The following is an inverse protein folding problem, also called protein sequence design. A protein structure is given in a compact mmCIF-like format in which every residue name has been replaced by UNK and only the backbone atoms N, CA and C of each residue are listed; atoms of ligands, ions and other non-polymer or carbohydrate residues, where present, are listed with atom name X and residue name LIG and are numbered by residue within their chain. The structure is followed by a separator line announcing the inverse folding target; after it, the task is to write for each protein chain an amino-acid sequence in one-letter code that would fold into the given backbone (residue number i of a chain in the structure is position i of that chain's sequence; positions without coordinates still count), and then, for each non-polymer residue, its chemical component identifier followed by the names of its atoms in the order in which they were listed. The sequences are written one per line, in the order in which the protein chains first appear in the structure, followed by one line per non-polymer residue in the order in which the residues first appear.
data_IF_919085410872
#
_entry.id   IF_919085410872
#
_cell.length_a   1.000
_cell.length_b   1.000
_cell.length_c   1.000
_cell.angle_alpha   90.00
_cell.angle_beta   90.00
_cell.angle_gamma   90.00
#
_symmetry.space_group_name_H-M   'P 1'
#
loop_
_entity.id
_entity.type
_entity.pdbx_description
1 polymer ?
#
# COMPACT_ATOMS: atom_id res chain seq x y z
N UNK A 1 0.33 16.45 2.26
CA UNK A 1 -0.60 16.09 2.28
C UNK A 1 -0.63 14.08 2.13
N UNK A 2 0.23 13.51 1.16
CA UNK A 2 0.22 11.99 0.89
C UNK A 2 1.27 11.91 2.12
N UNK A 3 2.48 12.46 2.78
CA UNK A 3 3.08 12.15 3.70
C UNK A 3 2.51 12.15 5.46
N UNK A 4 0.96 12.93 5.53
CA UNK A 4 0.16 12.25 6.49
C UNK A 4 0.06 11.12 6.52
N UNK A 5 -0.52 10.76 5.21
CA UNK A 5 -1.69 9.59 5.00
C UNK A 5 -0.59 8.66 4.99
N UNK A 6 0.48 8.52 4.64
CA UNK A 6 1.76 7.31 4.50
C UNK A 6 2.33 7.51 6.10
N UNK A 7 2.02 8.54 6.67
CA UNK A 7 2.51 7.97 8.51
C UNK A 7 1.33 6.94 9.38
N UNK A 8 0.17 7.74 8.50
CA UNK A 8 -1.17 7.05 8.91
C UNK A 8 -1.01 5.25 8.86
N UNK A 9 -0.68 5.15 7.06
CA UNK A 9 -0.66 3.63 6.66
C UNK A 9 0.18 3.16 7.46
N UNK A 10 1.42 3.77 7.80
CA UNK A 10 2.57 3.10 8.74
C UNK A 10 2.33 2.64 10.27
N UNK A 11 1.45 3.48 10.93
CA UNK A 11 1.11 3.99 12.42
C UNK A 11 0.05 2.55 12.19
N UNK A 12 -1.03 2.23 10.92
CA UNK A 12 -1.98 1.15 11.29
C UNK A 12 -0.67 0.00 10.55
N UNK A 13 -0.16 0.08 9.97
CA UNK A 13 0.65 -1.53 9.59
C UNK A 13 1.16 -1.69 10.98
N UNK A 14 2.12 -0.94 11.76
CA UNK A 14 2.79 -1.28 12.74
C UNK A 14 1.77 -1.25 13.85
N UNK A 15 0.66 -1.23 14.18
CA UNK A 15 -0.78 -1.83 15.12
C UNK A 15 -1.20 -2.99 14.78
N UNK A 16 -1.50 -3.43 13.34
CA UNK A 16 -1.59 -4.45 12.67
C UNK A 16 -0.70 -5.91 12.76
N UNK A 17 0.82 -5.34 12.90
CA UNK A 17 1.80 -6.32 13.02
C UNK A 17 1.61 -6.61 14.65
N UNK A 18 1.62 -5.60 15.65
CA UNK A 18 1.22 -6.26 17.42
C UNK A 18 0.06 -6.79 17.64
N UNK A 19 -0.89 -6.29 16.97
CA UNK A 19 -2.48 -7.37 16.74
C UNK A 19 -1.89 -8.69 16.57
N UNK A 20 -1.08 -9.21 15.30
CA UNK A 20 -1.02 -10.62 14.70
C UNK A 20 -0.29 -10.87 15.49
N UNK A 21 1.05 -10.45 15.95
CA UNK A 21 1.75 -10.93 17.31
C UNK A 21 0.89 -11.17 18.72
N UNK A 22 0.32 -10.75 18.71
CA UNK A 22 -0.68 -10.80 19.95
C UNK A 22 -1.98 -12.16 19.70
N UNK A 23 -2.15 -12.25 18.81
CA UNK A 23 -2.96 -13.11 18.30
C UNK A 23 -2.18 -14.57 18.22
N UNK A 24 -1.38 -14.54 17.23
CA UNK A 24 -0.34 -15.66 17.75
C UNK A 24 0.38 -16.12 18.45
N UNK A 25 0.55 -15.06 19.27
CA UNK A 25 0.51 -15.31 20.93
C UNK A 25 -0.31 -16.14 21.35
N UNK A 26 -1.75 -15.77 21.44
CA UNK A 26 -3.12 -16.99 22.11
C UNK A 26 -3.47 -17.76 21.12
N UNK A 27 -2.68 -18.14 20.11
CA UNK A 27 -2.65 -19.26 18.80
C UNK A 27 -4.34 -19.15 18.53
N UNK A 28 -4.83 -18.51 18.07
CA UNK A 28 -6.46 -17.62 17.87
C UNK A 28 -5.78 -17.35 15.98
N UNK A 29 -6.26 -18.15 15.10
CA UNK A 29 -6.27 -17.74 13.52
C UNK A 29 -6.87 -16.28 13.31
N UNK A 30 -6.25 -15.19 13.35
CA UNK A 30 -6.71 -13.61 13.04
C UNK A 30 -6.97 -13.49 11.31
N UNK A 31 -8.27 -13.92 10.76
CA UNK A 31 -8.46 -13.87 9.29
C UNK A 31 -8.64 -12.11 9.15
N UNK A 32 -7.61 -11.01 9.33
CA UNK A 32 -7.60 -9.93 8.50
C UNK A 32 -8.51 -9.00 8.84
N UNK A 33 -8.28 -9.04 10.09
CA UNK A 33 -8.99 -7.82 10.92
C UNK A 33 -8.82 -6.24 10.99
N UNK A 34 -8.12 -5.87 10.51
CA UNK A 34 -7.56 -4.58 9.82
C UNK A 34 -7.42 -4.02 8.52
N UNK A 35 -7.63 -4.92 7.11
CA UNK A 35 -7.70 -4.80 5.94
C UNK A 35 -8.45 -3.14 5.68
N UNK A 36 -9.58 -3.13 6.09
CA UNK A 36 -10.59 -1.87 5.33
C UNK A 36 -9.67 -0.57 5.99
N UNK A 37 -9.67 -0.39 7.16
CA UNK A 37 -9.17 1.06 7.27
C UNK A 37 -7.37 1.12 6.79
N UNK A 38 -6.64 0.27 6.26
CA UNK A 38 -5.76 0.33 5.53
C UNK A 38 -6.04 0.55 4.14
N UNK A 39 -6.77 -0.07 3.84
CA UNK A 39 -7.26 -0.05 2.54
C UNK A 39 -8.20 1.64 1.89
N UNK A 40 -8.68 2.06 3.01
CA UNK A 40 -9.54 3.39 3.02
C UNK A 40 -8.28 4.48 2.79
N UNK A 41 -7.13 4.33 3.47
CA UNK A 41 -6.07 4.88 3.52
C UNK A 41 -5.18 5.25 2.15
N UNK A 42 -4.60 3.37 1.47
CA UNK A 42 -4.15 3.63 0.28
C UNK A 42 -4.95 4.09 -0.89
N UNK A 43 -6.86 3.95 -0.60
CA UNK A 43 -6.96 4.70 -1.44
C UNK A 43 -7.23 6.24 -1.56
N UNK A 44 -7.04 6.99 -0.36
CA UNK A 44 -6.89 8.13 -0.30
C UNK A 44 -5.29 8.49 -0.91
N UNK A 45 -4.66 7.95 -0.56
CA UNK A 45 -3.04 7.89 -1.43
C UNK A 45 -3.53 8.11 -2.73
N UNK A 46 -4.04 7.09 -3.21
CA UNK A 46 -3.95 7.25 -4.46
C UNK A 46 -5.25 8.69 -5.48
N UNK A 47 -5.72 8.46 -4.53
CA UNK A 47 -6.94 10.27 -4.68
C UNK A 47 -6.06 11.55 -4.56
N UNK A 48 -5.62 11.54 -3.60
CA UNK A 48 -4.90 12.51 -3.73
C UNK A 48 -3.32 12.43 -4.59
N UNK A 49 -2.65 12.00 -5.31
CA UNK A 49 -2.21 11.46 -6.11
C UNK A 49 -2.49 12.14 -7.67
N UNK A 50 -3.95 12.09 -7.64
CA UNK A 50 -4.59 12.18 -8.53
C UNK A 50 -5.33 11.18 -9.75
N UNK A 51 -5.49 10.44 -8.75
CA UNK A 51 -6.02 8.57 -9.51
C UNK A 51 -7.45 9.11 -8.72
N UNK A 52 -8.18 7.28 -8.99
CA UNK A 52 -9.68 6.89 -8.65
C UNK A 52 -9.37 5.63 -8.73
N UNK A 53 -10.56 5.66 -8.11
CA UNK A 53 -11.23 3.75 -7.91
C UNK A 53 -10.58 2.83 -8.83
N UNK A 54 -10.48 3.08 -10.31
CA UNK A 54 -9.98 2.26 -11.10
C UNK A 54 -8.35 2.05 -10.72
N UNK A 55 -7.66 3.14 -10.76
CA UNK A 55 -6.50 3.05 -10.37
C UNK A 55 -5.72 2.63 -8.86
N UNK A 56 -7.01 2.52 -8.13
CA UNK A 56 -6.51 2.33 -6.90
C UNK A 56 -6.63 0.45 -6.75
N UNK A 57 -7.68 -0.23 -7.36
CA UNK A 57 -8.04 -1.14 -7.55
C UNK A 57 -6.64 -1.92 -8.47
N UNK A 58 -6.37 -1.64 -9.31
CA UNK A 58 -5.02 -1.85 -10.13
C UNK A 58 -3.63 -1.95 -9.63
N UNK A 59 -3.39 -0.71 -8.52
CA UNK A 59 -2.05 -0.54 -8.18
C UNK A 59 -2.19 -1.41 -6.48
N UNK A 60 -3.39 -1.78 -6.07
CA UNK A 60 -3.75 -2.85 -5.23
C UNK A 60 -3.55 -4.43 -5.62
N UNK A 61 -3.79 -4.95 -6.66
CA UNK A 61 -3.45 -5.78 -7.96
C UNK A 61 -2.23 -6.32 -8.23
N UNK A 62 -1.48 -5.18 -8.28
CA UNK A 62 0.16 -5.09 -8.84
C UNK A 62 1.02 -5.29 -7.78
N UNK A 63 0.32 -5.18 -6.66
CA UNK A 63 1.15 -5.67 -4.75
C UNK A 63 2.02 -4.28 -4.44
N UNK A 64 1.93 -3.42 -4.83
CA UNK A 64 2.83 -1.71 -4.71
C UNK A 64 2.73 -1.61 -3.29
N UNK A 65 1.60 -1.51 -2.79
CA UNK A 65 1.37 -1.52 -1.09
C UNK A 65 2.15 -2.61 0.03
N UNK A 66 1.60 -4.06 -0.65
CA UNK A 66 2.18 -4.95 -0.16
C UNK A 66 3.87 -4.82 0.01
N UNK A 67 4.19 -4.25 -1.39
CA UNK A 67 5.73 -4.37 -1.34
C UNK A 67 6.26 -3.54 -0.32
N UNK A 68 5.50 -2.32 -0.18
CA UNK A 68 5.24 -1.20 0.82
C UNK A 68 5.44 -1.65 2.48
N UNK A 69 4.37 -2.20 2.60
CA UNK A 69 4.19 -3.07 3.67
C UNK A 69 5.69 -4.32 4.29
N UNK A 70 5.68 -5.12 3.51
CA UNK A 70 7.26 -5.48 3.70
C UNK A 70 8.29 -5.07 3.76
N UNK A 71 8.65 -3.78 3.56
CA UNK A 71 9.68 -2.91 3.34
C UNK A 71 10.37 -3.57 1.85
N UNK A 72 9.93 -3.80 0.89
CA UNK A 72 10.54 -3.91 -0.14
C UNK A 72 10.67 -2.78 -1.04
N UNK A 73 9.69 -1.77 -1.04
CA UNK A 73 9.87 -0.84 -1.39
C UNK A 73 10.13 0.58 -1.02
N UNK A 74 10.64 1.27 -1.31
CA UNK A 74 10.54 2.67 0.26
C UNK A 74 9.73 4.00 -0.38
N UNK A 75 9.36 4.46 0.89
CA UNK A 75 8.24 5.87 0.42
C UNK A 75 8.06 6.63 -1.01
N UNK A 76 9.52 7.19 -1.44
CA UNK A 76 9.55 7.76 -2.48
C UNK A 76 9.48 6.84 -3.72
N UNK A 77 9.65 5.45 -3.99
CA UNK A 77 9.69 4.99 -4.77
C UNK A 77 8.01 4.26 -4.85
N UNK A 78 7.38 4.17 -3.50
CA UNK A 78 5.95 3.94 -3.89
C UNK A 78 4.90 5.21 -4.45
N UNK A 79 5.39 6.40 -4.04
CA UNK A 79 4.73 7.57 -4.67
C UNK A 79 4.83 7.51 -6.06
N UNK A 80 6.65 7.27 -6.70
CA UNK A 80 6.73 7.58 -7.95
C UNK A 80 6.00 6.47 -8.63
N UNK A 81 5.91 4.92 -8.17
CA UNK A 81 5.25 3.94 -9.12
C UNK A 81 3.49 4.41 -9.11
N UNK A 82 2.98 4.97 -7.83
CA UNK A 82 1.63 5.02 -7.77
C UNK A 82 1.18 6.91 -9.72
N UNK A 83 2.30 7.81 -9.39
CA UNK A 83 2.32 8.61 -10.02
C UNK A 83 2.56 8.20 -11.42
N UNK A 84 3.46 7.00 -12.11
CA UNK A 84 3.82 6.91 -13.23
C UNK A 84 2.38 5.83 -13.37
N UNK A 85 2.07 5.52 -12.87
CA UNK A 85 0.60 4.74 -12.54
C UNK A 85 -0.73 5.24 -13.15
N UNK A 86 -1.02 6.58 -12.82
CA UNK A 86 -1.73 7.39 -12.90
C UNK A 86 -1.23 8.09 -14.09
N UNK A 87 -0.17 8.85 -14.34
CA UNK A 87 0.22 9.64 -15.19
C UNK A 87 -0.02 9.00 -16.97
N UNK A 88 0.62 7.91 -16.78
CA UNK A 88 0.65 6.95 -18.10
C UNK A 88 -0.88 6.27 -18.43
N UNK A 89 -1.69 7.18 -18.24
CA UNK A 89 -3.36 6.61 -17.86
C UNK A 89 -3.45 5.51 -18.57
N UNK A 90 -2.80 4.65 -17.90
CA UNK A 90 -2.26 3.35 -18.64
C UNK A 90 -3.00 1.77 -18.61
N UNK A 91 -3.15 1.11 -19.48
CA UNK A 91 -4.61 0.25 -19.27
C UNK A 91 -3.15 -1.19 -19.66
N UNK A 92 -2.54 -1.26 -18.85
CA UNK A 92 -1.50 -2.49 -19.09
C UNK A 92 -0.27 -2.24 -18.20
N UNK A 93 0.68 -3.75 -17.78
CA UNK A 93 0.92 -4.16 -16.93
C UNK A 93 1.86 -3.24 -15.94
N UNK A 94 2.21 -2.67 -14.92
CA UNK A 94 3.56 -2.21 -14.14
C UNK A 94 4.25 -3.06 -14.61
N UNK A 95 5.53 -2.43 -14.97
CA UNK A 95 6.93 -2.74 -15.19
C UNK A 95 7.93 -2.00 -13.12
N UNK A 96 7.52 -3.02 -12.28
CA UNK A 96 8.53 -2.47 -11.27
C UNK A 96 10.11 -3.03 -11.65
N UNK A 97 10.81 -1.87 -12.19
CA UNK A 97 12.40 -2.29 -12.89
C UNK A 97 13.51 -1.98 -11.47
N UNK A 98 13.40 -3.32 -11.53
CA UNK A 98 14.28 -3.55 -10.40
C UNK A 98 15.51 -3.72 -10.74
N UNK A 99 16.25 -2.53 -10.67
CA UNK A 99 18.27 -2.21 -11.12
C UNK A 99 18.93 -2.90 -9.80
N UNK A 100 18.83 -3.89 -9.50
CA UNK A 100 20.01 -4.14 -8.51
C UNK A 100 21.46 -3.78 -9.49
N UNK A 101 22.21 -2.86 -8.61
CA UNK A 101 23.58 -2.66 -8.23
C UNK A 101 24.83 -2.83 -7.31
#
# INVERSE_FOLDING_TARGET
MVEKLLNLLDSLEAKDHKFLDSIHALNVESDGLLTGESEQVERLIVYVLGGNDKRFEYIQDSGVFMDYANKETSRNELISTIRQVIENNWKGSIQTSVTFS
#
